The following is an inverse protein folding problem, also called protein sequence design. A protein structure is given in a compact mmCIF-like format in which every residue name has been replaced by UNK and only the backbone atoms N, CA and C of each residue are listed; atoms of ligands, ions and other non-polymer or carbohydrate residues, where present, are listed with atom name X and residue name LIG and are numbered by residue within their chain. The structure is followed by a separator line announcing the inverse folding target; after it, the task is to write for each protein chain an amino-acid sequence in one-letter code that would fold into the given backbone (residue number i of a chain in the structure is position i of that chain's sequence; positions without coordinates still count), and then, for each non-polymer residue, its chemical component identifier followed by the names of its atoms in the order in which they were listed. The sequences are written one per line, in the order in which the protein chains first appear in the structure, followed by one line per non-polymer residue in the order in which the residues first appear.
data_IF_378243285120
#
_entry.id   IF_378243285120
#
_cell.length_a   1.000
_cell.length_b   1.000
_cell.length_c   1.000
_cell.angle_alpha   90.00
_cell.angle_beta   90.00
_cell.angle_gamma   90.00
#
_symmetry.space_group_name_H-M   'P 1'
#
loop_
_entity.id
_entity.type
_entity.pdbx_description
1 polymer ?
#
# COMPACT_ATOMS: atom_id res chain seq x y z
N UNK A 1 8.66 -15.53 18.25
CA UNK A 1 7.86 -15.50 17.20
C UNK A 1 6.22 -14.95 17.66
N UNK A 2 6.02 -13.99 17.18
CA UNK A 2 4.72 -13.21 18.12
C UNK A 2 3.58 -14.40 17.74
N UNK A 3 2.62 -14.65 18.74
CA UNK A 3 2.07 -15.43 18.62
C UNK A 3 0.56 -14.91 17.46
N UNK A 4 0.13 -15.83 16.70
CA UNK A 4 -0.72 -15.19 15.90
C UNK A 4 -2.27 -15.78 15.40
N UNK A 5 -2.13 -16.56 16.60
CA UNK A 5 -3.50 -17.20 16.95
C UNK A 5 -4.62 -16.66 17.89
N UNK A 6 -5.45 -16.41 16.68
CA UNK A 6 -6.75 -15.28 16.70
C UNK A 6 -7.88 -15.16 17.95
N UNK A 7 -7.75 -14.12 18.52
CA UNK A 7 -9.70 -13.69 18.90
C UNK A 7 -10.47 -13.83 17.81
N UNK A 8 -11.76 -14.85 18.01
CA UNK A 8 -12.53 -14.60 17.04
C UNK A 8 -12.55 -14.46 15.51
N UNK A 9 -12.32 -15.85 15.30
CA UNK A 9 -12.97 -15.81 13.67
C UNK A 9 -12.01 -15.14 12.36
N UNK A 10 -10.66 -14.50 12.97
CA UNK A 10 -10.09 -13.94 11.78
C UNK A 10 -8.45 -14.73 11.63
N UNK A 11 -8.71 -15.72 11.12
CA UNK A 11 -7.27 -16.40 10.78
C UNK A 11 -6.29 -14.93 10.11
N UNK A 12 -6.02 -14.20 11.28
CA UNK A 12 -4.33 -13.46 10.55
C UNK A 12 -3.29 -13.69 10.14
N UNK A 13 -2.66 -15.24 10.03
CA UNK A 13 -2.07 -16.04 9.69
C UNK A 13 -2.53 -15.79 8.06
N UNK A 14 -3.62 -16.35 8.05
CA UNK A 14 -3.96 -16.90 6.55
C UNK A 14 -4.38 -15.56 5.59
N UNK A 15 -4.36 -14.40 6.24
CA UNK A 15 -4.75 -12.98 5.66
C UNK A 15 -3.22 -12.83 5.51
N UNK A 16 -2.54 -12.58 6.17
CA UNK A 16 -1.35 -12.39 5.84
C UNK A 16 -0.44 -13.05 4.79
N UNK A 17 -0.53 -14.07 4.58
CA UNK A 17 -0.41 -15.21 3.45
C UNK A 17 -0.85 -14.52 2.08
N UNK A 18 -2.10 -13.51 1.97
CA UNK A 18 -2.24 -13.13 0.58
C UNK A 18 -1.37 -12.00 0.70
N UNK A 19 -0.50 -11.33 1.82
CA UNK A 19 0.38 -10.40 1.23
C UNK A 19 1.78 -10.89 0.94
N UNK A 20 2.06 -12.30 1.31
CA UNK A 20 3.53 -12.16 1.02
C UNK A 20 4.18 -13.58 2.48
N UNK A 21 3.47 -13.88 3.11
CA UNK A 21 3.65 -14.01 4.64
C UNK A 21 4.30 -15.63 4.48
N UNK A 22 5.74 -15.70 5.17
CA UNK A 22 6.35 -16.87 4.51
C UNK A 22 5.35 -18.20 5.67
N UNK A 23 6.17 -19.22 4.47
CA UNK A 23 5.73 -20.72 5.13
C UNK A 23 7.28 -20.97 5.80
N UNK A 24 6.91 -21.24 7.03
CA UNK A 24 8.04 -22.19 7.52
C UNK A 24 8.81 -23.26 7.17
N UNK A 25 10.25 -22.69 6.64
CA UNK A 25 10.81 -23.81 5.64
C UNK A 25 12.58 -23.52 5.54
N UNK A 26 12.83 -24.28 4.50
CA UNK A 26 14.54 -23.73 4.21
C UNK A 26 14.85 -22.65 3.47
N UNK A 27 13.98 -22.30 2.79
CA UNK A 27 13.92 -21.18 1.95
C UNK A 27 13.81 -20.06 2.72
N UNK A 28 12.87 -19.75 3.29
CA UNK A 28 11.93 -18.67 4.11
C UNK A 28 13.58 -18.37 5.47
N UNK A 29 13.64 -19.75 6.09
CA UNK A 29 15.36 -19.33 6.53
C UNK A 29 16.40 -18.44 6.47
N UNK A 30 16.50 -19.31 4.78
CA UNK A 30 17.77 -18.41 4.38
C UNK A 30 17.43 -17.03 3.81
N UNK A 31 16.30 -16.93 3.31
CA UNK A 31 15.97 -15.32 3.52
C UNK A 31 16.14 -14.59 4.57
N UNK A 32 15.28 -15.03 5.65
CA UNK A 32 15.88 -14.36 7.10
C UNK A 32 17.40 -14.04 7.52
N UNK A 33 18.39 -15.21 7.14
CA UNK A 33 19.70 -15.08 7.46
C UNK A 33 19.93 -14.07 6.27
N UNK A 34 20.05 -13.56 5.27
CA UNK A 34 20.01 -12.96 3.97
C UNK A 34 19.81 -11.29 4.59
N UNK A 35 18.80 -11.37 5.03
CA UNK A 35 17.95 -10.04 5.21
C UNK A 35 18.75 -9.40 6.46
N UNK A 36 19.15 -10.21 7.40
CA UNK A 36 20.14 -10.10 8.75
C UNK A 36 21.18 -9.72 7.90
N UNK A 37 21.79 -9.98 7.76
CA UNK A 37 23.21 -10.01 7.03
C UNK A 37 23.58 -8.65 6.16
N UNK A 38 21.88 -8.02 5.29
CA UNK A 38 22.05 -6.85 4.92
C UNK A 38 21.34 -5.74 5.69
N UNK A 39 21.45 -6.29 7.13
CA UNK A 39 20.90 -5.11 8.30
C UNK A 39 20.23 -4.58 8.03
N UNK A 40 18.59 -5.22 7.37
CA UNK A 40 17.33 -4.91 6.44
C UNK A 40 16.55 -3.83 8.00
N UNK A 41 16.61 -4.52 9.19
CA UNK A 41 16.42 -4.06 10.63
C UNK A 41 17.22 -2.43 10.74
N UNK A 42 17.74 -2.45 10.27
CA UNK A 42 18.58 -1.54 10.88
C UNK A 42 18.55 -0.31 9.91
N UNK A 43 18.49 -0.18 8.91
CA UNK A 43 18.02 0.31 7.46
C UNK A 43 16.90 0.76 7.75
N UNK A 44 15.50 0.16 8.07
CA UNK A 44 14.36 0.14 8.23
C UNK A 44 13.84 0.80 9.68
N UNK A 45 15.15 0.67 10.40
CA UNK A 45 14.94 1.74 11.66
C UNK A 45 15.37 3.48 11.55
N UNK A 46 16.05 3.34 11.04
CA UNK A 46 16.83 4.73 9.84
C UNK A 46 15.66 5.47 9.31
N UNK A 47 15.22 4.82 8.29
CA UNK A 47 14.11 5.19 7.26
C UNK A 47 12.74 5.77 8.50
N UNK A 48 12.65 4.33 9.35
CA UNK A 48 11.16 4.92 10.48
C UNK A 48 11.33 6.20 11.04
N UNK A 49 12.61 6.39 11.80
CA UNK A 49 12.70 7.45 12.46
C UNK A 49 12.98 8.59 11.39
N UNK A 50 12.81 8.61 10.62
CA UNK A 50 13.92 9.94 9.71
C UNK A 50 12.13 10.09 9.22
N UNK A 51 11.13 9.29 8.82
CA UNK A 51 9.75 9.56 8.35
C UNK A 51 8.57 9.72 9.46
N UNK A 52 8.75 9.56 10.57
CA UNK A 52 8.29 9.58 12.39
C UNK A 52 7.99 10.78 12.27
N UNK A 53 9.72 11.29 12.36
CA UNK A 53 9.78 12.92 12.88
C UNK A 53 9.24 13.95 11.99
N UNK A 54 9.40 13.54 10.25
CA UNK A 54 9.38 14.56 9.50
C UNK A 54 7.60 14.49 9.28
N UNK A 55 7.02 13.66 9.40
CA UNK A 55 5.42 13.58 9.07
C UNK A 55 4.58 13.96 10.40
N UNK A 56 5.28 13.66 11.88
CA UNK A 56 4.86 13.62 12.86
C UNK A 56 3.95 12.28 13.00
N UNK A 57 4.62 11.79 13.02
CA UNK A 57 3.76 9.76 12.80
C UNK A 57 3.56 9.45 13.73
N UNK A 58 2.73 7.98 14.43
CA UNK A 58 2.79 7.57 15.34
C UNK A 58 3.85 6.57 15.59
N UNK A 59 4.12 6.44 17.08
CA UNK A 59 5.23 5.49 17.50
C UNK A 59 4.40 3.99 17.10
N UNK A 60 4.81 3.28 16.28
CA UNK A 60 4.11 1.70 15.97
C UNK A 60 5.09 0.78 16.08
N UNK A 61 4.59 -0.25 16.22
CA UNK A 61 5.65 -2.02 15.87
C UNK A 61 5.79 -1.89 14.00
N UNK A 62 7.12 -1.90 13.93
CA UNK A 62 6.99 -2.53 12.12
C UNK A 62 8.28 -3.55 12.66
N UNK A 63 7.41 -4.55 11.40
CA UNK A 63 7.51 -6.24 11.76
C UNK A 63 7.95 -6.66 10.47
N UNK A 64 8.96 -7.21 10.40
CA UNK A 64 10.00 -7.76 9.29
C UNK A 64 9.85 -8.73 9.34
N UNK A 65 9.12 -10.10 7.94
CA UNK A 65 9.34 -11.06 8.17
C UNK A 65 9.82 -11.48 6.57
N UNK A 66 10.33 -12.49 6.29
CA UNK A 66 10.84 -13.23 4.57
C UNK A 66 9.48 -13.58 4.19
N UNK A 67 9.61 -13.00 2.64
CA UNK A 67 8.43 -13.05 2.07
C UNK A 67 8.46 -14.51 1.75
N UNK A 68 7.47 -14.88 0.84
CA UNK A 68 7.01 -16.37 0.56
C UNK A 68 7.49 -16.23 -1.04
N UNK A 69 8.33 -16.70 -1.38
CA UNK A 69 8.85 -17.05 -2.89
C UNK A 69 8.23 -17.62 -3.38
N UNK A 70 7.27 -18.62 -3.12
CA UNK A 70 6.56 -19.15 -4.20
C UNK A 70 5.03 -18.41 -4.38
N UNK A 71 4.97 -16.97 -4.17
CA UNK A 71 4.05 -16.46 -4.49
C UNK A 71 4.22 -15.36 -5.70
N UNK A 72 4.06 -16.16 -6.80
CA UNK A 72 4.47 -15.73 -8.39
C UNK A 72 3.61 -14.11 -7.98
N UNK A 73 2.35 -14.13 -8.26
CA UNK A 73 1.76 -12.61 -7.87
C UNK A 73 2.59 -11.45 -7.30
N UNK A 74 3.11 -11.99 -6.47
CA UNK A 74 3.72 -10.64 -5.53
C UNK A 74 5.39 -10.77 -5.99
N UNK A 75 5.68 -11.89 -6.50
CA UNK A 75 6.98 -11.77 -6.94
C UNK A 75 7.14 -10.83 -8.04
N UNK A 76 6.46 -11.03 -8.59
CA UNK A 76 6.06 -10.03 -10.24
C UNK A 76 5.71 -9.12 -10.12
N UNK A 77 4.33 -8.59 -9.40
CA UNK A 77 4.11 -6.71 -9.11
C UNK A 77 4.62 -6.40 -7.89
N UNK A 78 4.58 -7.03 -6.95
CA UNK A 78 5.42 -6.70 -5.84
C UNK A 78 6.93 -6.25 -6.03
N UNK A 79 7.94 -7.12 -7.13
CA UNK A 79 9.38 -7.39 -6.83
C UNK A 79 10.09 -7.73 -5.93
N UNK A 80 9.27 -8.76 -5.62
CA UNK A 80 9.61 -9.45 -4.53
C UNK A 80 9.99 -8.36 -2.90
N UNK A 81 8.74 -8.21 -2.92
CA UNK A 81 8.33 -6.67 -1.74
C UNK A 81 7.06 -6.87 -1.81
N UNK A 82 6.41 -6.38 -0.09
CA UNK A 82 4.81 -5.99 -0.15
C UNK A 82 4.90 -5.87 1.08
N UNK A 83 3.78 -4.96 1.85
CA UNK A 83 3.09 -4.45 3.16
C UNK A 83 2.08 -4.92 3.44
N UNK A 84 2.02 -4.89 4.67
CA UNK A 84 0.42 -4.20 5.46
C UNK A 84 0.48 -3.04 6.12
N UNK A 85 -0.12 -2.73 6.40
CA UNK A 85 -0.73 -1.27 7.29
C UNK A 85 -2.21 -1.52 7.92
N UNK A 86 -1.74 -1.35 9.58
CA UNK A 86 -2.89 -1.92 9.91
C UNK A 86 -2.99 0.11 10.73
N UNK A 87 -3.93 -0.09 11.61
CA UNK A 87 -4.05 1.77 12.27
C UNK A 87 -2.92 1.78 13.33
N UNK A 88 -2.25 0.60 14.02
CA UNK A 88 -0.84 0.28 14.94
C UNK A 88 -0.35 -0.58 14.49
N UNK A 89 -0.06 -1.12 13.71
CA UNK A 89 1.22 -1.73 12.93
C UNK A 89 1.44 -1.83 11.75
N UNK A 90 2.40 -1.96 11.47
CA UNK A 90 3.13 -1.96 9.98
C UNK A 90 3.97 -3.24 9.92
N UNK A 91 3.80 -3.97 8.70
CA UNK A 91 4.63 -5.37 8.46
C UNK A 91 5.00 -5.36 7.34
N UNK A 92 5.87 -5.62 6.81
CA UNK A 92 6.79 -5.78 6.02
C UNK A 92 7.21 -7.24 5.24
N UNK A 93 7.11 -7.64 4.11
CA UNK A 93 7.54 -8.94 3.61
C UNK A 93 8.31 -8.68 2.57
N UNK A 94 9.74 -9.21 2.96
CA UNK A 94 10.63 -9.00 1.63
C UNK A 94 11.47 -10.02 1.41
N UNK A 95 12.05 -10.18 0.16
CA UNK A 95 13.38 -10.76 -0.12
C UNK A 95 15.06 -9.45 0.26
N UNK A 96 15.76 -10.32 -0.14
CA UNK A 96 17.01 -9.43 0.70
C UNK A 96 16.95 -8.07 -0.70
N UNK A 97 17.02 -6.73 -0.34
CA UNK A 97 16.56 -6.16 -1.19
C UNK A 97 17.89 -5.40 -1.13
N UNK A 98 18.82 -5.12 -2.36
CA UNK A 98 19.97 -4.63 -2.70
C UNK A 98 20.33 -2.72 -2.78
N UNK A 99 18.77 -2.31 -3.00
CA UNK A 99 18.52 -1.15 -3.83
C UNK A 99 17.93 -0.98 -2.17
N UNK A 100 18.47 0.28 -0.87
CA UNK A 100 17.65 0.97 0.15
C UNK A 100 16.57 1.57 -0.11
N UNK A 101 16.78 2.57 -1.78
CA UNK A 101 15.64 3.29 -2.18
C UNK A 101 14.49 2.40 -2.15
N UNK A 102 13.77 1.44 -2.39
CA UNK A 102 13.31 0.41 -2.78
C UNK A 102 12.62 0.09 -1.38
N UNK A 103 13.67 0.21 -0.22
CA UNK A 103 12.98 -0.20 1.23
C UNK A 103 11.94 0.54 1.49
N UNK A 104 12.95 2.36 1.00
CA UNK A 104 12.47 3.62 1.95
C UNK A 104 10.93 3.93 0.63
N UNK A 105 10.84 3.31 -0.81
CA UNK A 105 9.81 3.67 -0.98
C UNK A 105 8.52 2.93 -0.63
N UNK A 106 8.75 1.43 -0.24
CA UNK A 106 8.16 0.55 0.05
C UNK A 106 7.49 0.75 1.41
N UNK A 107 8.45 1.48 2.44
CA UNK A 107 8.10 2.30 4.22
C UNK A 107 7.38 3.19 3.83
N UNK A 108 7.78 4.23 2.55
CA UNK A 108 6.92 5.59 2.76
C UNK A 108 5.57 4.87 2.35
N UNK A 109 5.27 4.32 1.32
CA UNK A 109 3.91 4.12 1.45
C UNK A 109 3.05 3.30 2.29
N UNK A 110 3.96 2.49 2.83
CA UNK A 110 2.61 1.82 4.39
C UNK A 110 2.59 2.65 5.26
N UNK A 111 4.10 3.34 5.89
CA UNK A 111 3.77 4.35 6.98
C UNK A 111 3.10 5.26 6.36
N UNK A 112 2.57 5.78 5.03
CA UNK A 112 1.34 6.68 4.96
C UNK A 112 0.25 5.74 5.43
N UNK A 113 -0.23 4.94 5.18
CA UNK A 113 -1.20 4.39 5.09
C UNK A 113 -1.74 4.23 6.58
N UNK A 114 -0.67 4.27 7.58
CA UNK A 114 -0.72 3.95 8.91
C UNK A 114 -1.12 5.50 9.52
N UNK A 115 -0.22 6.62 9.37
CA UNK A 115 -0.65 7.51 9.59
C UNK A 115 -2.14 7.94 9.28
N UNK A 116 -2.24 7.94 8.19
CA UNK A 116 -3.82 7.75 7.39
C UNK A 116 -5.12 7.46 8.22
N UNK A 117 -5.15 5.81 8.55
CA UNK A 117 -5.55 5.50 9.05
C UNK A 117 -5.83 5.78 10.63
N UNK A 118 -5.35 6.23 11.13
CA UNK A 118 -5.41 6.73 12.59
C UNK A 118 -6.12 8.08 12.63
N UNK A 119 -5.16 9.16 11.38
CA UNK A 119 -6.06 10.32 11.13
C UNK A 119 -7.61 10.40 11.28
N UNK A 120 -7.92 9.43 10.46
CA UNK A 120 -9.36 9.20 10.07
C UNK A 120 -10.31 8.54 10.63
N UNK A 121 -9.81 7.78 11.77
CA UNK A 121 -10.65 6.72 12.91
C UNK A 121 -11.92 5.84 11.99
N UNK A 122 -11.76 5.87 10.36
CA UNK A 122 -12.71 5.42 10.15
C UNK A 122 -12.08 3.28 10.13
N UNK A 123 -13.60 2.91 10.27
CA UNK A 123 -13.31 1.24 10.61
C UNK A 123 -12.71 0.88 8.81
N UNK A 124 -11.97 0.33 8.87
CA UNK A 124 -11.52 -0.51 7.51
C UNK A 124 -12.46 -1.36 6.76
N UNK A 125 -13.62 -1.63 7.84
CA UNK A 125 -15.12 -2.27 6.89
C UNK A 125 -15.49 -1.44 6.19
N UNK A 126 -15.61 -0.60 6.74
CA UNK A 126 -16.29 0.75 6.48
C UNK A 126 -15.81 1.41 5.29
N UNK A 127 -14.67 1.46 5.09
CA UNK A 127 -13.93 1.83 3.63
C UNK A 127 -14.64 1.55 2.24
N UNK A 128 -15.06 2.64 1.74
CA UNK A 128 -15.42 2.45 0.28
C UNK A 128 -14.04 2.39 -0.70
N UNK A 129 -14.59 2.26 -1.71
CA UNK A 129 -13.96 2.20 -2.91
C UNK A 129 -13.20 3.34 -2.89
N UNK A 130 -13.95 4.52 -2.93
CA UNK A 130 -13.35 5.63 -3.17
C UNK A 130 -12.35 6.27 -1.93
N UNK A 131 -12.58 5.72 -0.91
CA UNK A 131 -11.35 5.61 0.31
C UNK A 131 -10.38 4.43 -0.38
N UNK A 132 -10.14 3.70 -0.78
CA UNK A 132 -9.31 2.51 -0.89
C UNK A 132 -8.32 2.94 -2.16
N UNK A 133 -9.01 3.97 -3.28
CA UNK A 133 -8.38 4.44 -4.34
C UNK A 133 -7.82 5.66 -4.09
N UNK A 134 -8.09 6.34 -2.99
CA UNK A 134 -7.48 7.69 -2.70
C UNK A 134 -6.31 7.22 -1.61
N UNK A 135 -6.31 6.12 -0.96
CA UNK A 135 -5.86 5.72 0.03
C UNK A 135 -4.33 5.12 -1.06
N UNK A 136 -4.18 4.57 -2.16
CA UNK A 136 -3.38 4.11 -2.52
C UNK A 136 -2.76 5.06 -3.28
N UNK A 137 -3.59 6.22 -4.14
CA UNK A 137 -3.02 7.08 -4.75
C UNK A 137 -2.29 8.30 -4.03
N UNK A 138 -2.90 8.83 -2.58
CA UNK A 138 -1.73 9.87 -1.96
C UNK A 138 -0.52 8.69 -1.50
N UNK A 139 -0.56 7.44 -0.97
CA UNK A 139 0.83 6.89 -0.44
C UNK A 139 1.76 6.91 -1.61
N UNK A 140 1.07 6.93 -3.15
CA UNK A 140 2.55 6.75 -4.31
C UNK A 140 2.92 8.27 -4.77
N UNK A 141 1.82 9.24 -4.09
CA UNK A 141 2.22 10.67 -4.62
C UNK A 141 3.11 10.81 -3.60
N UNK A 142 3.02 10.77 -2.20
CA UNK A 142 4.12 10.44 -1.00
C UNK A 142 5.55 10.22 -1.04
N UNK A 143 5.55 9.21 -1.63
CA UNK A 143 6.69 8.28 -2.17
C UNK A 143 7.48 9.42 -3.19
N UNK A 144 6.68 9.89 -4.46
CA UNK A 144 7.42 10.60 -5.44
C UNK A 144 7.87 11.80 -4.52
N UNK A 145 7.38 12.73 -3.78
CA UNK A 145 7.36 13.69 -3.30
C UNK A 145 8.52 13.75 -2.52
N UNK A 146 8.97 12.53 -1.91
CA UNK A 146 9.98 12.37 -0.57
C UNK A 146 11.02 11.76 -1.46
N UNK A 147 11.00 10.69 -2.18
CA UNK A 147 12.13 10.77 -3.05
C UNK A 147 12.44 10.35 -4.85
N UNK A 148 11.39 10.50 -4.73
CA UNK A 148 11.72 10.99 -6.93
C UNK A 148 10.44 10.15 -7.04
N UNK A 149 10.01 10.35 -8.65
CA UNK A 149 9.34 9.66 -9.11
C UNK A 149 9.61 8.40 -9.18
N UNK A 150 11.62 8.01 -10.00
CA UNK A 150 11.75 7.06 -10.53
C UNK A 150 11.76 5.76 -9.29
N UNK A 151 11.49 6.39 -8.51
CA UNK A 151 11.29 5.17 -7.47
C UNK A 151 9.87 4.69 -6.77
N UNK A 152 8.37 5.72 -7.56
CA UNK A 152 7.12 5.68 -7.52
C UNK A 152 6.98 3.55 -7.98
N UNK A 153 5.74 2.85 -7.71
CA UNK A 153 5.30 2.31 -8.22
C UNK A 153 4.92 1.85 -9.74
N UNK A 154 5.00 0.53 -10.34
CA UNK A 154 5.20 0.56 -11.83
C UNK A 154 3.48 0.61 -11.97
N UNK A 155 2.39 0.65 -11.07
CA UNK A 155 0.70 0.96 -11.67
C UNK A 155 0.87 2.47 -11.78
N UNK A 156 1.90 3.52 -11.61
CA UNK A 156 1.99 4.47 -11.62
C UNK A 156 1.62 5.25 -12.70
N UNK A 157 2.65 4.51 -13.68
CA UNK A 157 2.74 4.72 -15.62
C UNK A 157 2.44 3.54 -16.42
N UNK A 158 1.37 2.46 -15.63
CA UNK A 158 0.58 1.40 -16.12
C UNK A 158 -0.10 1.78 -17.46
N UNK A 159 -1.16 2.69 -16.96
CA UNK A 159 -2.29 3.53 -17.93
C UNK A 159 -2.10 4.89 -18.32
N UNK A 160 -2.49 5.47 -19.58
CA UNK A 160 -2.69 6.23 -20.05
C UNK A 160 -3.92 7.12 -18.92
N UNK A 161 -3.97 8.00 -18.99
CA UNK A 161 -5.54 8.76 -18.47
C UNK A 161 -6.50 8.37 -19.75
N UNK A 162 -6.31 8.28 -20.97
CA UNK A 162 -7.33 7.79 -21.82
C UNK A 162 -7.80 6.23 -22.21
N UNK A 163 -6.44 5.50 -21.50
CA UNK A 163 -6.99 3.96 -21.11
C UNK A 163 -7.79 3.69 -19.73
N UNK A 164 -7.67 4.70 -18.82
CA UNK A 164 -8.26 4.80 -17.55
C UNK A 164 -9.67 5.24 -17.82
N UNK A 165 -10.17 6.22 -18.98
CA UNK A 165 -11.17 7.03 -18.82
C UNK A 165 -12.32 6.37 -19.07
N UNK A 166 -12.70 5.04 -20.13
CA UNK A 166 -13.55 4.43 -20.06
C UNK A 166 -13.89 3.81 -18.75
N UNK A 167 -12.98 3.29 -17.94
CA UNK A 167 -13.07 2.67 -16.88
C UNK A 167 -13.58 3.04 -15.43
N UNK A 168 -13.09 4.79 -15.56
CA UNK A 168 -13.74 5.21 -14.62
C UNK A 168 -15.49 5.28 -15.03
N UNK A 169 -15.75 5.87 -16.44
CA UNK A 169 -16.72 6.28 -16.93
C UNK A 169 -18.07 4.60 -16.55
N UNK A 170 -17.29 3.55 -16.97
CA UNK A 170 -18.41 2.67 -17.15
C UNK A 170 -18.35 2.01 -15.48
N UNK A 171 -17.62 1.89 -14.57
CA UNK A 171 -16.81 1.10 -13.74
C UNK A 171 -16.74 2.06 -12.08
N UNK A 172 -15.71 2.68 -12.17
CA UNK A 172 -15.10 3.27 -10.86
C UNK A 172 -15.77 4.33 -10.18
N UNK A 173 -16.50 5.20 -11.35
CA UNK A 173 -17.15 6.21 -10.70
C UNK A 173 -18.79 5.66 -10.51
N UNK A 174 -19.34 4.37 -10.92
CA UNK A 174 -20.44 4.29 -10.57
C UNK A 174 -20.51 3.33 -9.49
N UNK A 175 -19.13 3.01 -8.60
CA UNK A 175 -19.17 2.17 -7.43
C UNK A 175 -18.19 2.40 -6.33
N UNK A 176 -18.28 4.18 -6.43
CA UNK A 176 -17.29 4.23 -5.53
C UNK A 176 -17.09 4.19 -4.21
N UNK A 177 -19.35 3.77 -3.70
CA UNK A 177 -19.43 3.93 -2.42
C UNK A 177 -19.56 2.27 -1.31
N UNK A 178 -19.40 1.38 -2.77
CA UNK A 178 -19.05 0.01 -2.80
C UNK A 178 -17.92 -0.49 -1.67
N UNK A 179 -18.31 -0.97 -0.53
CA UNK A 179 -17.89 -1.16 0.83
C UNK A 179 -16.82 -2.41 0.83
N UNK A 180 -15.74 -2.45 1.55
CA UNK A 180 -14.47 -3.10 1.30
C UNK A 180 -14.96 -4.28 2.06
N UNK A 181 -15.81 -5.17 2.46
CA UNK A 181 -16.44 -6.31 2.75
C UNK A 181 -16.95 -7.19 1.46
N UNK A 182 -17.17 -6.01 0.36
CA UNK A 182 -18.26 -6.11 -0.86
C UNK A 182 -17.14 -7.18 -2.14
N UNK A 183 -17.06 -8.43 -2.11
CA UNK A 183 -16.29 -8.62 -3.33
C UNK A 183 -15.65 -7.70 -4.31
N UNK A 184 -17.15 -7.28 -4.69
CA UNK A 184 -16.52 -5.93 -6.40
C UNK A 184 -15.63 -5.22 -6.06
N UNK A 185 -15.54 -4.53 -4.23
CA UNK A 185 -14.78 -3.66 -4.18
C UNK A 185 -13.31 -4.13 -4.51
N UNK A 186 -12.93 -5.47 -4.12
CA UNK A 186 -11.05 -5.67 -4.62
C UNK A 186 -10.94 -6.37 -5.85
N UNK A 187 -12.37 -6.77 -6.34
CA UNK A 187 -12.54 -6.84 -8.18
C UNK A 187 -11.88 -5.86 -8.43
N UNK A 188 -12.44 -4.81 -8.41
CA UNK A 188 -12.06 -3.32 -9.55
C UNK A 188 -10.51 -2.63 -8.51
N UNK A 189 -10.83 -2.43 -7.18
CA UNK A 189 -9.22 -2.53 -6.75
C UNK A 189 -7.88 -3.03 -6.92
N UNK A 190 -7.71 -3.91 -7.01
CA UNK A 190 -7.05 -5.17 -7.77
C UNK A 190 -6.84 -5.42 -9.17
N UNK A 191 -7.85 -5.15 -10.10
CA UNK A 191 -8.36 -6.02 -11.18
C UNK A 191 -8.26 -6.93 -11.31
N UNK A 192 -9.38 -7.38 -10.95
CA UNK A 192 -10.00 -9.36 -10.97
C UNK A 192 -10.83 -9.51 -11.98
N UNK A 193 -10.21 -10.42 -12.87
CA UNK A 193 -11.55 -10.71 -14.39
C UNK A 193 -11.85 -10.01 -15.03
N UNK A 194 -12.65 -9.05 -15.26
CA UNK A 194 -13.15 -8.04 -16.63
C UNK A 194 -11.82 -6.99 -16.44
N UNK A 195 -11.67 -6.72 -14.80
CA UNK A 195 -10.95 -5.47 -14.53
C UNK A 195 -9.50 -5.57 -14.84
N UNK A 196 -8.75 -4.47 -15.73
CA UNK A 196 -7.13 -4.79 -15.62
C UNK A 196 -6.69 -4.77 -14.31
N UNK A 197 -5.43 -5.22 -14.42
CA UNK A 197 -4.48 -5.62 -13.25
C UNK A 197 -4.37 -4.48 -12.30
N UNK A 198 -4.42 -4.32 -10.91
CA UNK A 198 -4.12 -2.79 -10.46
C UNK A 198 -4.75 -1.38 -10.36
N UNK A 199 -6.31 -1.64 -11.49
CA UNK A 199 -6.86 -0.77 -11.78
C UNK A 199 -7.18 0.25 -11.10
N UNK A 200 -7.67 0.20 -9.61
CA UNK A 200 -7.66 0.62 -8.61
C UNK A 200 -6.75 1.90 -8.24
N UNK A 201 -5.49 0.76 -8.07
CA UNK A 201 -4.23 1.63 -7.91
C UNK A 201 -4.06 3.09 -9.17
N UNK A 202 -4.21 2.58 -9.93
CA UNK A 202 -4.02 3.36 -11.44
C UNK A 202 -4.64 4.42 -11.63
N UNK A 203 -6.11 4.35 -11.50
CA UNK A 203 -6.94 5.51 -11.03
C UNK A 203 -6.77 6.33 -9.91
N UNK A 204 -6.82 5.89 -8.90
CA UNK A 204 -6.29 6.47 -7.57
C UNK A 204 -4.90 7.70 -7.58
N UNK A 205 -3.88 6.67 -8.49
CA UNK A 205 -2.87 7.99 -8.59
C UNK A 205 -3.08 9.05 -9.93
N UNK A 206 -3.57 8.82 -10.85
CA UNK A 206 -4.34 9.62 -11.65
C UNK A 206 -5.17 10.60 -11.18
N UNK A 207 -6.00 10.35 -10.27
CA UNK A 207 -6.77 11.20 -9.46
C UNK A 207 -6.38 12.14 -8.50
N UNK A 208 -5.16 11.84 -8.19
CA UNK A 208 -4.37 12.47 -7.47
C UNK A 208 -3.39 13.12 -7.79
N UNK A 209 -3.21 12.98 -8.98
CA UNK A 209 -2.69 13.65 -9.80
C UNK A 209 -3.24 14.92 -10.47
N UNK A 210 -4.45 14.87 -10.85
CA UNK A 210 -5.25 15.57 -11.31
C UNK A 210 -5.58 16.99 -10.46
N UNK A 211 -5.40 16.27 -8.79
CA UNK A 211 -5.66 16.98 -8.00
C UNK A 211 -4.73 18.21 -7.83
N UNK A 212 -3.72 17.59 -7.71
CA UNK A 212 -1.64 18.33 -7.44
C UNK A 212 -2.14 18.99 -9.02
N UNK A 213 -2.69 19.26 -10.06
CA UNK A 213 -2.81 20.48 -10.83
C UNK A 213 -2.90 21.79 -10.72
N UNK A 214 -4.23 21.44 -9.77
CA UNK A 214 -5.29 22.22 -9.44
C UNK A 214 -4.83 22.64 -8.13
N UNK A 215 -4.57 22.07 -7.04
CA UNK A 215 -4.21 22.56 -5.68
C UNK A 215 -2.64 21.32 -5.12
N UNK A 216 -2.42 22.13 -4.47
CA UNK A 216 -0.90 21.78 -3.88
C UNK A 216 -1.53 20.73 -3.22
N UNK A 217 -0.65 20.05 -3.20
CA UNK A 217 -0.40 18.19 -1.97
C UNK A 217 0.70 18.51 -1.37
N UNK A 218 0.18 18.81 0.58
CA UNK A 218 1.27 18.97 1.55
C UNK A 218 0.99 17.10 2.00
N UNK A 219 2.17 16.69 2.74
CA UNK A 219 1.77 15.51 3.56
C UNK A 219 1.20 15.97 4.41
N UNK A 220 0.54 17.01 5.40
CA UNK A 220 0.00 17.07 5.99
C UNK A 220 -1.91 17.23 5.34
N UNK A 221 -2.16 17.09 4.14
CA UNK A 221 -3.56 17.12 3.39
C UNK A 221 -3.48 15.79 2.86
N UNK A 222 -2.54 15.02 2.26
CA UNK A 222 -2.38 13.54 2.07
C UNK A 222 -2.83 12.24 3.15
N UNK A 223 -2.93 13.29 4.41
CA UNK A 223 -2.67 12.39 5.51
C UNK A 223 -4.16 13.16 5.88
N UNK A 224 -4.93 14.04 5.74
CA UNK A 224 -5.97 14.57 6.84
C UNK A 224 -7.49 14.88 5.76
N UNK A 225 -6.97 15.27 4.89
CA UNK A 225 -8.34 14.72 3.89
C UNK A 225 -9.09 13.78 3.81
N UNK A 226 -10.09 13.65 3.47
CA UNK A 226 -11.03 12.81 3.68
C UNK A 226 -11.53 12.30 2.25
N UNK A 227 -11.37 11.46 1.27
CA UNK A 227 -11.67 10.67 0.39
C UNK A 227 -12.12 11.77 -0.54
N UNK A 228 -13.64 11.80 -0.14
CA UNK A 228 -14.59 12.98 -0.70
C UNK A 228 -14.55 14.10 -0.81
N UNK A 229 -13.18 14.65 -0.40
CA UNK A 229 -12.52 15.88 -0.59
C UNK A 229 -12.02 15.47 -2.45
N UNK A 230 -11.98 14.43 -2.63
CA UNK A 230 -11.05 14.42 -4.35
C UNK A 230 -12.20 13.89 -5.08
N UNK A 231 -13.26 13.58 -4.77
CA UNK A 231 -14.74 13.38 -5.89
C UNK A 231 -14.83 13.92 -6.86
N UNK A 232 -14.24 15.53 -6.57
CA UNK A 232 -14.59 16.62 -7.50
C UNK A 232 -14.08 16.54 -8.77
N UNK A 233 -12.80 15.54 -8.47
CA UNK A 233 -11.73 15.53 -9.90
C UNK A 233 -11.81 14.15 -10.56
N UNK A 234 -13.07 12.94 -9.96
CA UNK A 234 -13.33 12.17 -10.68
C UNK A 234 -14.31 12.01 -12.29
N UNK A 235 -13.49 11.27 -13.14
CA UNK A 235 -13.89 11.98 -14.74
C UNK A 235 -15.54 11.65 -14.98
#
# INVERSE_FOLDING_TARGET
MPDFRSDKGFNKYEFMRGFGMYRPGRGSWATFEELKEKDIWGKTDRIYKKYKSRWKGPDIPVNIFPMDLSNERLMNEGRGKSGVSFRDSLFLFLTPIEDEKQLEALFIHEYHHVCRLQAQKKSIRDNTLLDSIVLEGLAEHIVELEIGRENGAQWCDRYSEEQLLPYWKQSISKNLEVKKHEPLHDKILFGIGRYPTLLGYAAGYDLIRKYKQKKKLTIKDSIDLPAVTFREFVP
#
